data_IF_466369903008
#
_entry.id   IF_466369903008
#
_cell.length_a   1.000
_cell.length_b   1.000
_cell.length_c   1.000
_cell.angle_alpha   90.00
_cell.angle_beta   90.00
_cell.angle_gamma   90.00
#
_symmetry.space_group_name_H-M   'P 1'
#
loop_
_entity.id
_entity.type
_entity.pdbx_description
1 polymer ?
#
# COMPACT_ATOMS: atom_id res chain seq x y z
N UNK A 1 -1.81 -11.21 -40.52
CA UNK A 1 -0.64 -10.77 -39.85
C UNK A 1 0.54 -10.73 -40.80
N UNK A 2 0.28 -10.76 -41.84
CA UNK A 2 1.31 -10.38 -42.74
C UNK A 2 1.48 -9.34 -43.44
N UNK A 3 0.97 -8.32 -43.11
CA UNK A 3 0.47 -6.74 -43.32
C UNK A 3 1.04 -5.92 -42.35
N UNK A 4 1.39 -6.24 -41.25
CA UNK A 4 1.53 -5.99 -40.23
C UNK A 4 3.84 -5.66 -40.01
N UNK A 5 4.06 -6.19 -40.56
CA UNK A 5 5.26 -6.68 -40.95
C UNK A 5 6.20 -5.29 -42.11
N UNK A 6 4.98 -4.73 -43.14
CA UNK A 6 5.75 -3.99 -44.03
C UNK A 6 5.46 -2.29 -43.58
N UNK A 7 5.05 -1.77 -43.12
CA UNK A 7 4.99 -0.18 -41.84
C UNK A 7 6.27 -0.03 -41.61
N UNK A 8 7.05 -0.74 -41.29
CA UNK A 8 8.41 -0.59 -40.36
C UNK A 8 9.34 -0.08 -41.54
N UNK A 9 9.27 0.31 -42.85
CA UNK A 9 10.37 1.44 -43.78
C UNK A 9 9.98 2.51 -44.51
N UNK A 10 8.96 3.12 -43.71
CA UNK A 10 8.77 4.73 -44.47
C UNK A 10 8.06 5.36 -43.07
N UNK A 11 9.20 6.20 -42.52
CA UNK A 11 8.44 6.92 -41.59
C UNK A 11 9.32 7.51 -40.43
N UNK A 12 10.58 8.15 -40.20
CA UNK A 12 11.21 8.60 -39.89
C UNK A 12 10.26 9.57 -38.91
N UNK A 13 9.75 9.49 -38.14
CA UNK A 13 9.09 10.37 -36.73
C UNK A 13 10.21 10.52 -35.71
N UNK A 14 10.85 11.64 -35.72
CA UNK A 14 11.40 12.30 -35.00
C UNK A 14 10.31 12.88 -34.03
N UNK A 15 10.51 12.07 -32.68
CA UNK A 15 9.93 12.40 -31.94
C UNK A 15 11.01 13.44 -30.83
N UNK A 16 10.90 15.19 -31.40
CA UNK A 16 12.11 15.38 -30.46
C UNK A 16 11.23 15.63 -29.02
N UNK A 17 11.64 14.80 -28.18
CA UNK A 17 11.23 14.90 -26.82
C UNK A 17 12.85 16.18 -26.20
N UNK A 18 12.38 17.07 -26.28
CA UNK A 18 12.79 18.10 -25.66
C UNK A 18 12.63 18.21 -24.09
N UNK A 19 13.25 16.92 -23.33
CA UNK A 19 13.11 16.25 -22.03
C UNK A 19 13.79 17.62 -21.18
N UNK A 20 13.50 18.12 -20.63
CA UNK A 20 14.11 19.11 -19.35
C UNK A 20 14.55 18.11 -18.10
N UNK A 21 15.60 17.84 -18.94
CA UNK A 21 16.49 16.71 -18.12
C UNK A 21 17.63 17.24 -17.12
N UNK A 22 17.39 18.99 -16.71
CA UNK A 22 18.25 19.40 -15.62
C UNK A 22 18.02 19.54 -13.84
N UNK A 23 17.23 18.60 -13.98
CA UNK A 23 16.75 18.19 -12.13
C UNK A 23 18.18 16.93 -12.02
N UNK A 24 18.74 17.24 -10.91
CA UNK A 24 19.89 16.52 -10.83
C UNK A 24 19.29 15.23 -10.34
N UNK A 25 19.11 13.51 -11.01
CA UNK A 25 18.76 12.66 -10.65
C UNK A 25 18.80 12.26 -9.20
N UNK A 26 19.49 12.61 -7.99
CA UNK A 26 19.58 12.25 -6.68
C UNK A 26 18.61 12.93 -6.44
N UNK A 27 17.97 14.30 -6.66
CA UNK A 27 16.36 15.00 -6.12
C UNK A 27 15.21 13.97 -6.37
N UNK A 28 15.56 13.29 -7.39
CA UNK A 28 14.10 12.61 -7.63
C UNK A 28 14.14 11.11 -6.81
N UNK A 29 14.87 10.91 -6.40
CA UNK A 29 14.31 9.38 -5.51
C UNK A 29 14.56 9.47 -3.75
N UNK A 30 14.99 10.84 -3.41
CA UNK A 30 14.83 10.79 -2.01
C UNK A 30 13.63 11.17 -1.54
N UNK A 31 12.22 11.73 -2.21
CA UNK A 31 10.57 11.63 -1.70
C UNK A 31 10.40 10.44 -1.84
N UNK A 32 10.66 9.43 -2.84
CA UNK A 32 10.16 8.05 -2.64
C UNK A 32 10.65 7.57 -1.14
N UNK A 33 11.80 7.69 -0.63
CA UNK A 33 12.16 6.97 0.65
C UNK A 33 11.35 7.79 1.73
N UNK A 34 10.99 8.92 1.64
CA UNK A 34 10.43 9.50 2.46
C UNK A 34 8.82 9.30 2.16
N UNK A 35 8.10 9.23 1.01
CA UNK A 35 6.93 8.45 0.69
C UNK A 35 6.97 6.97 1.74
N UNK A 36 8.01 6.33 1.66
CA UNK A 36 7.92 4.81 2.06
C UNK A 36 8.43 4.68 3.34
N UNK A 37 8.89 5.90 3.73
CA UNK A 37 9.12 5.44 5.29
C UNK A 37 7.68 5.90 6.03
N UNK A 38 7.01 6.96 5.41
CA UNK A 38 5.77 7.09 6.02
C UNK A 38 4.70 6.36 5.77
N UNK A 39 4.53 5.24 4.86
CA UNK A 39 3.76 4.95 3.92
C UNK A 39 4.26 3.59 5.24
N UNK A 40 5.37 3.17 5.68
CA UNK A 40 5.39 1.77 6.46
C UNK A 40 4.58 2.10 7.86
N UNK A 41 5.06 3.73 8.60
CA UNK A 41 4.30 3.70 9.60
C UNK A 41 2.80 3.92 9.25
N UNK A 42 2.29 4.77 8.10
CA UNK A 42 0.92 4.19 7.94
C UNK A 42 0.67 2.82 8.03
N UNK A 43 1.35 1.49 7.61
CA UNK A 43 0.89 0.16 7.70
C UNK A 43 0.80 -0.16 9.43
N UNK A 44 2.12 0.15 9.88
CA UNK A 44 1.63 -0.17 11.29
C UNK A 44 0.77 0.59 12.02
N UNK A 45 0.27 2.06 11.89
CA UNK A 45 -1.10 2.65 12.25
C UNK A 45 -1.98 1.63 12.28
N UNK A 46 -2.66 1.65 10.75
CA UNK A 46 -3.72 0.93 10.59
C UNK A 46 -3.47 -0.38 11.53
N UNK A 47 -2.68 -0.93 11.20
CA UNK A 47 -3.03 -3.03 11.74
C UNK A 47 -3.32 -2.60 13.56
N UNK A 48 -2.86 -1.26 13.97
CA UNK A 48 -2.85 -1.26 15.32
C UNK A 48 -4.60 -0.19 15.68
N UNK A 49 -4.96 0.47 14.36
CA UNK A 49 -6.40 0.78 15.10
C UNK A 49 -7.27 -0.35 14.50
N UNK A 50 -6.99 -1.25 13.47
CA UNK A 50 -7.72 -2.44 13.62
C UNK A 50 -8.19 -3.33 14.53
N UNK A 51 -6.68 -3.72 15.10
CA UNK A 51 -6.57 -4.64 15.99
C UNK A 51 -7.26 -4.19 16.95
N UNK A 52 -7.01 -2.67 17.50
CA UNK A 52 -8.23 -2.00 18.54
C UNK A 52 -9.91 -2.30 18.29
N UNK A 53 -10.55 -2.12 17.06
CA UNK A 53 -11.46 -2.15 16.03
C UNK A 53 -11.83 -3.73 16.34
N UNK A 54 -11.23 -4.62 16.06
CA UNK A 54 -11.96 -6.01 15.42
C UNK A 54 -11.77 -6.92 17.32
N UNK A 55 -11.06 -6.04 18.20
CA UNK A 55 -11.45 -7.00 19.20
C UNK A 55 -12.20 -5.87 20.50
N UNK A 56 -12.97 -4.84 20.28
CA UNK A 56 -13.19 -4.29 21.31
C UNK A 56 -14.83 -3.57 20.50
N UNK A 57 -15.92 -3.67 20.94
CA UNK A 57 -16.95 -3.48 20.68
C UNK A 57 -17.04 -1.72 20.93
N UNK A 58 -17.88 -1.00 20.09
CA UNK A 58 -18.29 0.15 20.19
C UNK A 58 -18.77 0.76 21.53
N UNK A 59 -19.13 -0.21 22.57
CA UNK A 59 -19.97 0.07 23.47
C UNK A 59 -18.99 -0.07 24.33
N UNK A 60 -17.70 -0.68 24.16
CA UNK A 60 -16.93 -0.63 25.25
C UNK A 60 -16.30 0.44 25.06
N UNK A 61 -15.85 0.94 23.76
CA UNK A 61 -14.63 2.20 23.59
C UNK A 61 -15.39 3.53 23.53
N UNK A 62 -17.11 3.20 23.43
CA UNK A 62 -17.88 4.55 23.06
C UNK A 62 -17.52 5.41 21.76
N UNK A 63 -18.83 5.49 21.31
CA UNK A 63 -19.08 6.14 19.62
C UNK A 63 -18.05 7.08 19.37
N UNK A 64 -17.64 8.05 19.71
CA UNK A 64 -16.65 9.14 19.75
C UNK A 64 -15.44 8.48 19.66
N UNK A 65 -15.20 7.54 20.52
CA UNK A 65 -13.50 7.23 20.48
C UNK A 65 -13.41 6.05 19.38
N UNK A 66 -14.45 5.35 19.36
CA UNK A 66 -14.60 4.42 18.10
C UNK A 66 -14.55 5.22 16.59
N UNK A 67 -15.44 6.57 16.34
CA UNK A 67 -15.08 7.59 15.33
C UNK A 67 -13.75 7.51 14.90
N UNK A 68 -13.34 8.22 16.23
CA UNK A 68 -12.22 8.49 15.93
C UNK A 68 -10.63 7.53 15.72
N UNK A 69 -10.83 6.45 16.15
CA UNK A 69 -9.77 5.40 15.91
C UNK A 69 -10.25 4.34 14.19
N UNK A 70 -11.38 4.81 14.09
CA UNK A 70 -12.09 4.06 12.85
C UNK A 70 -11.50 5.01 11.18
N UNK A 71 -11.90 6.32 11.49
CA UNK A 71 -10.99 7.59 10.82
C UNK A 71 -9.57 7.65 10.67
N UNK A 72 -8.87 7.44 11.77
CA UNK A 72 -7.38 7.29 11.87
C UNK A 72 -6.95 6.00 10.64
N UNK A 73 -7.58 4.78 11.02
CA UNK A 73 -7.74 3.45 10.35
C UNK A 73 -7.77 4.14 8.26
N UNK A 74 -8.61 4.72 8.71
CA UNK A 74 -9.27 5.35 6.98
C UNK A 74 -8.00 6.21 6.38
N UNK A 75 -7.80 6.95 7.36
CA UNK A 75 -6.42 8.08 6.76
C UNK A 75 -5.57 7.63 6.05
N UNK A 76 -4.83 6.36 7.00
CA UNK A 76 -3.22 5.60 6.87
C UNK A 76 -3.67 4.31 5.39
N UNK A 77 -5.00 4.12 5.11
CA UNK A 77 -5.00 3.35 3.94
C UNK A 77 -4.42 3.74 2.92
N UNK A 78 -3.75 4.79 2.70
CA UNK A 78 -3.24 5.43 1.66
C UNK A 78 -1.64 4.59 0.93
N UNK A 79 -1.19 3.80 2.18
CA UNK A 79 0.34 3.34 2.57
C UNK A 79 0.09 2.39 1.57
N UNK A 80 -0.41 1.02 1.38
CA UNK A 80 -0.51 0.33 0.43
C UNK A 80 -0.58 0.83 -0.68
N UNK A 81 -1.79 1.72 -1.58
CA UNK A 81 -1.59 1.89 -2.89
C UNK A 81 -0.56 2.91 -3.30
N UNK A 82 0.18 3.69 -2.55
CA UNK A 82 1.29 4.38 -2.70
C UNK A 82 2.26 3.71 -2.75
N UNK A 83 2.91 2.19 -1.60
CA UNK A 83 3.69 1.73 -2.27
C UNK A 83 3.42 0.97 -3.38
N UNK A 84 2.38 0.35 -4.08
CA UNK A 84 2.37 0.29 -5.77
C UNK A 84 2.70 1.30 -6.75
N UNK A 85 2.13 2.45 -5.74
CA UNK A 85 2.48 3.40 -7.34
C UNK A 85 3.66 3.90 -7.10
N UNK A 86 4.60 3.67 -5.94
CA UNK A 86 5.98 3.84 -6.07
C UNK A 86 6.69 2.57 -6.57
N UNK A 87 5.93 1.32 -6.96
CA UNK A 87 6.65 0.21 -7.40
C UNK A 87 6.54 0.89 -9.37
N UNK A 88 4.99 1.02 -10.16
CA UNK A 88 4.97 1.69 -11.19
C UNK A 88 5.35 2.80 -11.61
N UNK A 89 6.00 3.80 -10.60
CA UNK A 89 6.51 4.79 -11.25
C UNK A 89 8.28 4.73 -11.40
N UNK A 90 8.84 3.02 -10.69
CA UNK A 90 9.78 2.74 -10.75
C UNK A 90 10.09 1.92 -11.92
N UNK A 91 9.23 0.63 -12.22
CA UNK A 91 9.31 -0.27 -13.10
C UNK A 91 8.48 0.45 -14.39
N UNK A 92 7.71 1.14 -14.10
CA UNK A 92 6.98 2.03 -15.19
C UNK A 92 8.17 2.69 -16.46
N UNK A 93 8.99 3.37 -15.82
CA UNK A 93 10.07 4.81 -16.45
C UNK A 93 9.83 3.81 -17.84
N UNK A 94 9.90 4.71 -19.00
CA UNK A 94 10.21 4.24 -20.54
C UNK A 94 11.31 3.96 -20.58
N UNK A 95 12.47 5.27 -20.25
CA UNK A 95 13.91 5.26 -20.40
C UNK A 95 14.62 4.22 -19.67
N UNK A 96 13.71 3.19 -19.05
CA UNK A 96 14.70 2.42 -18.26
C UNK A 96 13.80 0.53 -18.94
N UNK A 97 15.09 -0.22 -19.40
CA UNK A 97 14.52 -1.57 -19.88
C UNK A 97 14.71 -2.47 -18.51
N UNK A 98 13.70 -2.72 -18.64
CA UNK A 98 13.21 -3.98 -17.88
C UNK A 98 13.63 -5.49 -18.63
N UNK A 99 14.68 -5.80 -17.42
CA UNK A 99 15.53 -6.87 -18.06
C UNK A 99 14.78 -8.02 -17.41
N UNK A 100 14.40 -9.36 -17.93
CA UNK A 100 13.33 -10.14 -17.60
C UNK A 100 13.98 -10.99 -16.45
N UNK A 101 15.69 -11.09 -16.43
CA UNK A 101 16.00 -11.80 -15.67
C UNK A 101 16.31 -11.02 -14.02
N UNK A 102 16.07 -9.60 -14.07
CA UNK A 102 15.84 -8.48 -12.97
C UNK A 102 14.77 -8.77 -12.33
N UNK A 103 13.49 -8.93 -13.40
CA UNK A 103 11.76 -9.56 -12.50
C UNK A 103 11.65 -10.77 -12.26
N UNK A 104 12.37 -11.76 -13.23
CA UNK A 104 12.46 -13.26 -11.80
C UNK A 104 13.23 -13.07 -10.98
N UNK A 105 14.47 -12.25 -10.46
CA UNK A 105 15.09 -12.46 -9.13
C UNK A 105 13.94 -11.77 -7.97
N UNK A 106 13.51 -10.21 -8.60
CA UNK A 106 12.19 -9.98 -7.65
C UNK A 106 10.97 -11.09 -7.43
N UNK A 107 10.88 -11.96 -8.60
CA UNK A 107 9.75 -12.62 -8.08
C UNK A 107 10.13 -14.09 -7.20
N UNK A 108 11.10 -14.17 -7.53
CA UNK A 108 11.83 -15.49 -6.83
C UNK A 108 12.18 -14.84 -5.09
N UNK A 109 12.37 -13.57 -5.08
CA UNK A 109 13.05 -13.11 -3.74
C UNK A 109 11.26 -13.14 -2.97
N UNK A 110 10.42 -12.54 -3.56
CA UNK A 110 8.91 -12.96 -3.02
C UNK A 110 8.23 -13.94 -2.30
N UNK A 111 9.09 -14.93 -3.75
CA UNK A 111 8.71 -16.17 -3.51
C UNK A 111 9.53 -16.81 -1.93
N UNK A 112 10.70 -16.66 -1.72
CA UNK A 112 11.27 -17.09 -0.86
C UNK A 112 11.25 -16.17 0.66
N UNK A 113 10.26 -14.90 0.68
CA UNK A 113 10.23 -14.21 1.50
C UNK A 113 8.83 -15.06 1.72
N UNK A 114 7.87 -15.64 1.57
CA UNK A 114 6.57 -16.34 1.68
C UNK A 114 7.08 -17.94 2.06
N UNK A 115 7.58 -18.32 1.32
CA UNK A 115 8.30 -19.80 2.11
C UNK A 115 9.48 -19.69 3.15
N UNK A 116 9.35 -18.27 4.07
CA UNK A 116 10.24 -18.52 5.65
C UNK A 116 9.21 -17.55 5.91
N UNK A 117 8.62 -16.50 5.81
CA UNK A 117 7.47 -16.11 6.61
C UNK A 117 6.14 -16.50 6.51
N UNK A 118 5.85 -16.45 5.47
CA UNK A 118 4.20 -17.44 5.32
C UNK A 118 4.34 -18.70 5.92
N UNK A 119 5.25 -19.62 5.56
CA UNK A 119 5.15 -20.76 6.13
C UNK A 119 5.26 -20.35 7.85
N UNK A 120 5.90 -19.87 8.39
CA UNK A 120 6.67 -19.35 9.45
C UNK A 120 5.33 -19.36 10.21
N UNK A 121 4.65 -17.92 9.44
CA UNK A 121 3.32 -17.65 10.02
C UNK A 121 2.03 -18.66 10.31
N UNK A 122 2.14 -19.49 9.48
CA UNK A 122 0.84 -20.77 9.10
C UNK A 122 1.31 -21.50 10.20
N UNK A 123 2.65 -21.94 10.53
CA UNK A 123 3.07 -23.08 11.45
C UNK A 123 2.48 -21.94 12.98
N UNK A 124 2.78 -20.99 13.25
CA UNK A 124 2.92 -20.33 14.45
C UNK A 124 1.03 -20.10 14.81
N UNK A 125 0.34 -19.92 13.44
CA UNK A 125 -1.15 -19.96 13.96
C UNK A 125 -1.45 -21.49 14.44
N UNK A 126 -0.93 -23.03 13.55
CA UNK A 126 -1.34 -24.03 13.59
C UNK A 126 -1.07 -24.38 15.37
N UNK A 127 0.41 -24.19 16.15
CA UNK A 127 1.05 -24.06 17.13
C UNK A 127 0.14 -23.57 18.10
N UNK A 128 -0.19 -21.90 17.73
CA UNK A 128 -1.09 -21.31 18.79
C UNK A 128 -2.15 -21.77 19.45
N UNK A 129 -3.39 -22.67 17.98
CA UNK A 129 -4.37 -23.04 18.43
C UNK A 129 -4.28 -24.76 18.89
N UNK A 130 -2.88 -25.32 18.35
CA UNK A 130 -3.34 -26.75 18.58
C UNK A 130 -2.36 -27.22 19.70
N UNK A 131 -1.60 -26.29 19.93
CA UNK A 131 -0.29 -26.25 21.50
C UNK A 131 0.54 -27.71 20.97
N UNK A 132 0.47 -27.67 19.81
CA UNK A 132 1.19 -28.84 19.61
C UNK A 132 2.30 -28.62 18.32
N UNK A 133 3.49 -29.21 18.22
CA UNK A 133 4.26 -28.69 16.84
C UNK A 133 4.88 -30.17 17.29
N UNK A 134 5.41 -30.68 15.58
CA UNK A 134 5.42 -31.26 14.76
C UNK A 134 5.94 -31.24 13.07
N UNK A 135 6.81 -32.35 12.66
CA UNK A 135 7.00 -32.52 11.48
C UNK A 135 5.81 -32.38 10.33
N UNK A 136 4.76 -32.88 11.06
CA UNK A 136 3.63 -32.36 10.02
C UNK A 136 2.79 -30.96 10.17
N UNK A 137 3.64 -30.72 11.10
CA UNK A 137 2.71 -29.02 11.55
C UNK A 137 3.13 -28.37 10.85
N UNK A 138 4.72 -28.62 10.13
CA UNK A 138 5.61 -27.35 9.51
C UNK A 138 5.00 -27.96 7.89
N UNK A 139 4.92 -28.83 7.70
CA UNK A 139 4.40 -29.45 6.00
C UNK A 139 2.94 -28.80 6.09
N UNK A 140 2.11 -29.07 6.84
CA UNK A 140 0.38 -28.33 6.89
C UNK A 140 1.02 -27.03 6.52
N UNK A 141 2.13 -26.26 7.38
CA UNK A 141 2.12 -24.81 7.04
C UNK A 141 3.18 -24.19 5.80
N UNK A 142 3.66 -25.46 5.15
CA UNK A 142 3.73 -24.89 3.88
C UNK A 142 2.63 -25.17 2.94
N UNK A 143 1.84 -26.27 3.47
CA UNK A 143 0.61 -26.55 1.93
C UNK A 143 -0.58 -24.95 2.67
N UNK A 144 -0.61 -24.94 3.99
CA UNK A 144 -1.45 -23.34 4.21
C UNK A 144 -1.19 -21.86 3.71
N UNK A 145 0.40 -22.21 3.69
CA UNK A 145 0.96 -20.72 2.87
C UNK A 145 1.07 -20.95 1.35
N UNK A 146 0.94 -21.97 1.03
CA UNK A 146 0.40 -22.16 -1.01
C UNK A 146 -0.44 -21.77 -1.20
N UNK A 147 -1.78 -22.31 -0.41
CA UNK A 147 -3.12 -21.78 -0.42
C UNK A 147 -3.81 -20.35 0.23
N UNK A 148 -2.50 -19.40 0.64
CA UNK A 148 -2.53 -18.26 0.92
C UNK A 148 -3.23 -18.11 1.97
N UNK A 149 -3.22 -18.99 3.05
CA UNK A 149 -3.88 -19.33 4.13
C UNK A 149 -2.88 -19.44 5.22
N UNK A 150 -1.85 -17.95 4.98
CA UNK A 150 -0.95 -17.15 6.04
C UNK A 150 -1.38 -16.39 6.61
N UNK A 151 -1.13 -15.48 7.66
CA UNK A 151 -1.73 -14.27 8.26
C UNK A 151 -2.07 -13.52 7.25
N UNK A 152 -3.33 -12.64 7.47
CA UNK A 152 -3.92 -12.00 6.46
C UNK A 152 -3.33 -10.96 6.45
N UNK A 153 -2.30 -10.26 6.91
CA UNK A 153 -0.98 -9.08 6.32
C UNK A 153 -0.06 -9.54 5.21
N UNK A 154 0.05 -11.05 4.87
CA UNK A 154 0.73 -11.70 3.84
C UNK A 154 0.44 -11.56 2.48
N UNK A 155 -1.24 -11.38 2.16
CA UNK A 155 -1.92 -11.28 1.23
C UNK A 155 -0.89 -9.98 0.00
N UNK A 156 -0.31 -9.22 0.54
CA UNK A 156 0.50 -8.28 0.05
C UNK A 156 1.40 -8.80 -1.03
N UNK A 157 2.15 -9.45 -0.84
CA UNK A 157 3.47 -10.44 -1.01
C UNK A 157 2.91 -11.19 -2.40
N UNK A 158 2.06 -12.13 -1.90
CA UNK A 158 1.31 -13.03 -3.08
C UNK A 158 0.89 -11.71 -4.18
N UNK A 159 0.36 -10.60 -3.76
CA UNK A 159 0.14 -9.63 -5.13
C UNK A 159 1.20 -9.07 -5.52
N UNK A 160 2.70 -8.88 -4.57
CA UNK A 160 3.28 -8.66 -5.72
C UNK A 160 4.45 -9.21 -6.39
N UNK A 161 3.92 -10.53 -6.31
CA UNK A 161 4.41 -11.58 -7.34
C UNK A 161 3.57 -11.43 -8.41
N UNK A 162 2.41 -11.28 -8.54
CA UNK A 162 1.77 -11.09 -9.80
C UNK A 162 1.89 -9.80 -10.49
N UNK A 163 2.40 -8.66 -9.09
CA UNK A 163 2.55 -7.51 -10.15
C UNK A 163 4.17 -6.80 -10.54
N UNK A 164 4.59 -8.18 -10.14
CA UNK A 164 6.17 -8.40 -11.05
C UNK A 164 6.12 -9.17 -11.79
N UNK A 165 5.22 -9.78 -12.39
CA UNK A 165 4.62 -10.34 -13.72
C UNK A 165 4.31 -9.31 -14.92
N UNK A 166 3.48 -8.47 -14.25
CA UNK A 166 2.53 -7.71 -15.56
C UNK A 166 3.16 -6.43 -16.36
N UNK A 167 4.71 -5.92 -15.29
CA UNK A 167 5.77 -4.51 -16.18
C UNK A 167 6.13 -4.94 -17.47
N UNK A 168 6.18 -5.73 -17.87
CA UNK A 168 6.63 -6.19 -19.86
C UNK A 168 5.00 -5.71 -20.75
N UNK A 169 4.14 -6.06 -20.04
CA UNK A 169 2.95 -5.50 -20.69
C UNK A 169 2.45 -4.39 -20.49
N UNK A 170 2.33 -3.82 -19.12
CA UNK A 170 1.87 -2.47 -18.87
C UNK A 170 2.90 -1.32 -19.12
N UNK A 171 4.48 -1.59 -19.81
CA UNK A 171 5.32 -0.52 -19.87
C UNK A 171 5.14 -0.47 -21.81
N UNK A 172 4.92 -1.98 -22.64
CA UNK A 172 4.46 -1.81 -23.93
C UNK A 172 3.20 -0.88 -24.16
N UNK A 173 1.95 -1.08 -23.27
CA UNK A 173 0.69 -0.46 -22.98
C UNK A 173 1.42 1.31 -23.26
N UNK A 174 2.15 1.73 -22.03
CA UNK A 174 2.31 2.88 -21.89
C UNK A 174 3.13 3.65 -22.61
N UNK A 175 3.98 2.75 -23.37
CA UNK A 175 4.95 3.14 -24.62
C UNK A 175 4.33 4.00 -26.12
N UNK A 176 3.17 2.46 -26.24
CA UNK A 176 2.07 2.66 -27.42
C UNK A 176 1.12 3.39 -27.30
N UNK A 177 0.58 4.38 -26.09
CA UNK A 177 -0.41 4.71 -25.72
C UNK A 177 -0.09 6.08 -25.82
N UNK A 178 -0.80 7.06 -26.15
CA UNK A 178 -1.13 8.42 -25.84
C UNK A 178 -1.56 9.06 -24.13
N UNK A 179 -1.28 9.80 -23.57
CA UNK A 179 -1.49 10.15 -21.76
C UNK A 179 -2.92 10.79 -22.42
N UNK A 180 -3.87 10.98 -23.57
CA UNK A 180 -5.33 11.08 -23.36
C UNK A 180 -5.77 9.68 -23.37
N UNK A 181 -5.66 8.42 -23.80
CA UNK A 181 -5.69 6.97 -23.93
C UNK A 181 -5.58 6.63 -21.75
N UNK A 182 -4.02 6.25 -21.82
CA UNK A 182 -3.72 6.46 -20.34
C UNK A 182 -5.39 7.04 -19.80
N UNK A 183 -4.88 8.09 -19.29
CA UNK A 183 -5.77 8.71 -18.35
C UNK A 183 -7.82 8.42 -18.55
N UNK A 184 -7.93 8.27 -19.54
CA UNK A 184 -9.53 7.24 -19.82
C UNK A 184 -9.54 5.69 -19.50
N UNK A 185 -8.30 5.08 -19.78
CA UNK A 185 -8.07 3.87 -19.02
C UNK A 185 -7.99 3.58 -17.19
N UNK A 186 -7.32 4.55 -17.13
CA UNK A 186 -7.46 4.64 -15.74
C UNK A 186 -8.76 5.40 -15.18
N UNK A 187 -9.49 6.05 -15.60
CA UNK A 187 -10.32 6.24 -15.03
C UNK A 187 -11.77 5.58 -15.33
N UNK A 188 -11.85 4.46 -16.21
CA UNK A 188 -12.16 3.30 -16.30
C UNK A 188 -12.30 2.66 -15.53
N UNK A 189 -10.98 2.20 -14.72
CA UNK A 189 -10.42 1.18 -13.59
C UNK A 189 -11.01 1.71 -12.56
N UNK A 190 -10.70 3.23 -12.39
CA UNK A 190 -11.30 3.93 -10.63
C UNK A 190 -12.83 3.91 -11.06
N UNK A 191 -13.53 3.51 -11.64
CA UNK A 191 -15.09 3.77 -11.79
C UNK A 191 -15.57 2.27 -11.68
N UNK A 192 -15.31 1.31 -12.21
CA UNK A 192 -14.99 0.06 -11.96
C UNK A 192 -14.72 -0.92 -10.70
N UNK A 193 -13.29 -0.32 -10.11
CA UNK A 193 -13.02 -0.42 -9.24
C UNK A 193 -13.32 -0.07 -8.21
N UNK A 194 -13.55 1.04 -7.84
CA UNK A 194 -14.35 1.93 -6.87
C UNK A 194 -15.55 2.43 -6.87
N UNK A 195 -15.87 3.38 -7.92
CA UNK A 195 -17.33 3.82 -8.05
C UNK A 195 -18.50 3.03 -7.97
N UNK A 196 -18.55 1.11 -9.22
CA UNK A 196 -19.43 0.60 -9.01
C UNK A 196 -19.35 -0.20 -8.25
N UNK A 197 -18.75 -0.85 -6.78
CA UNK A 197 -18.60 -1.18 -5.68
C UNK A 197 -18.82 -0.63 -4.38
N UNK A 198 -18.91 1.21 -4.73
CA UNK A 198 -19.43 1.81 -3.58
C UNK A 198 -21.48 1.92 -3.81
N UNK A 199 -20.98 2.24 -5.03
CA UNK A 199 -22.84 2.36 -5.58
C UNK A 199 -23.48 0.83 -4.96
N UNK A 200 -22.76 -0.04 -4.84
CA UNK A 200 -23.41 -1.33 -4.71
C UNK A 200 -23.77 -1.45 -3.39
N UNK A 201 -22.69 -1.28 -2.20
CA UNK A 201 -22.57 -0.98 -1.01
C UNK A 201 -23.87 -0.02 0.10
N UNK A 202 -23.83 1.07 -1.08
CA UNK A 202 -24.63 1.87 -0.71
C UNK A 202 -26.20 1.98 -1.03
N UNK A 203 -26.57 1.59 -2.04
CA UNK A 203 -27.40 1.30 -2.32
C UNK A 203 -28.58 -0.25 -2.37
N UNK A 204 -27.36 -1.32 -1.59
CA UNK A 204 -27.58 -2.39 -1.28
C UNK A 204 -28.22 -3.25 -2.82
N UNK A 205 -27.38 -3.11 -3.98
CA UNK A 205 -27.40 -3.37 -5.52
C UNK A 205 -26.74 -4.49 -5.59
N UNK A 206 -26.93 -5.08 -7.28
CA UNK A 206 -25.48 -5.70 -7.19
C UNK A 206 -25.15 -5.60 -8.60
N UNK A 207 -24.83 -4.32 -9.38
CA UNK A 207 -23.91 -4.28 -10.79
C UNK A 207 -22.89 -5.24 -10.56
N UNK A 208 -23.27 -5.85 -11.73
CA UNK A 208 -21.97 -6.73 -12.33
C UNK A 208 -21.23 -6.23 -12.87
N UNK A 209 -19.66 -6.59 -12.29
CA UNK A 209 -18.41 -5.78 -12.59
C UNK A 209 -17.60 -7.33 -12.46
N UNK A 210 -16.99 -6.98 -14.39
CA UNK A 210 -16.23 -8.34 -14.68
C UNK A 210 -14.33 -7.50 -14.81
N UNK A 211 -13.95 -6.34 -14.17
CA UNK A 211 -12.96 -6.00 -14.37
C UNK A 211 -11.51 -6.71 -14.23
N UNK A 212 -11.05 -7.62 -15.31
CA UNK A 212 -9.91 -8.19 -15.40
C UNK A 212 -8.72 -7.55 -14.67
N UNK A 213 -8.44 -6.06 -14.51
CA UNK A 213 -7.34 -5.22 -14.21
C UNK A 213 -8.48 -4.79 -13.16
N UNK A 214 -7.52 -5.36 -11.39
CA UNK A 214 -8.22 -4.53 -10.30
C UNK A 214 -7.23 -3.66 -9.98
N UNK A 215 -7.94 -2.98 -8.45
CA UNK A 215 -7.74 -1.71 -8.05
C UNK A 215 -6.15 -1.96 -7.96
N UNK A 216 -5.19 -2.41 -7.83
CA UNK A 216 -3.75 -2.64 -6.85
C UNK A 216 -3.28 -2.48 -8.19
N UNK A 217 -3.81 -2.80 -9.65
CA UNK A 217 -2.92 -3.14 -10.67
C UNK A 217 -3.49 -1.38 -11.35
N UNK A 218 -4.03 -0.55 -10.77
CA UNK A 218 -4.75 0.65 -11.59
C UNK A 218 -3.90 1.06 -10.55
N UNK A 219 -3.32 1.38 -9.16
CA UNK A 219 -2.63 2.17 -8.47
C UNK A 219 -0.88 1.96 -9.24
N UNK A 220 -1.01 0.78 -9.97
CA UNK A 220 0.45 0.54 -10.32
C UNK A 220 0.90 1.46 -11.72
N UNK A 221 -0.49 1.40 -12.38
CA UNK A 221 -0.45 1.95 -13.77
C UNK A 221 -0.45 3.50 -13.39
N UNK A 222 -1.31 3.93 -12.39
CA UNK A 222 -1.23 5.51 -11.51
C UNK A 222 0.07 6.02 -11.60
N UNK A 223 1.36 5.14 -10.74
CA UNK A 223 2.25 5.75 -10.48
C UNK A 223 2.86 5.67 -11.61
N UNK A 224 2.81 4.66 -12.85
CA UNK A 224 3.71 4.69 -14.00
C UNK A 224 3.56 6.24 -15.52
N UNK A 225 2.00 6.20 -14.71
CA UNK A 225 1.60 7.61 -15.79
C UNK A 225 1.93 8.80 -14.84
N UNK A 226 1.95 8.92 -13.98
CA UNK A 226 2.66 9.87 -12.75
C UNK A 226 4.33 10.47 -13.49
N UNK A 227 4.90 9.24 -13.73
CA UNK A 227 6.40 9.39 -13.88
C UNK A 227 5.77 9.91 -15.26
N UNK A 228 5.84 9.26 -16.29
CA UNK A 228 5.35 10.25 -17.68
C UNK A 228 5.05 11.22 -17.93
N UNK A 229 3.47 11.80 -17.26
CA UNK A 229 3.05 12.93 -17.29
C UNK A 229 3.39 14.12 -17.60
N UNK A 230 3.78 15.02 -18.50
CA UNK A 230 4.13 16.43 -18.24
C UNK A 230 3.59 17.48 -17.59
N UNK A 231 4.06 18.13 -16.85
CA UNK A 231 3.79 19.15 -16.31
C UNK A 231 2.57 18.74 -15.10
N UNK A 232 2.70 18.66 -13.90
CA UNK A 232 1.72 18.91 -13.38
C UNK A 232 1.50 20.62 -13.03
N UNK A 233 0.91 21.27 -13.62
CA UNK A 233 0.52 22.69 -12.97
C UNK A 233 -0.29 23.01 -11.94
N UNK A 234 0.29 23.79 -11.30
CA UNK A 234 0.24 24.30 -9.68
C UNK A 234 -1.70 24.30 -10.28
N UNK A 235 -2.32 24.55 -10.99
CA UNK A 235 -4.04 24.20 -10.80
C UNK A 235 -4.64 22.96 -10.73
N UNK A 236 -3.67 22.05 -11.24
CA UNK A 236 -3.95 20.41 -11.30
C UNK A 236 -3.86 19.92 -9.68
N UNK A 237 -2.64 20.33 -9.16
CA UNK A 237 -2.27 20.28 -7.84
C UNK A 237 -3.38 20.46 -6.63
N UNK A 238 -3.89 21.73 -7.31
CA UNK A 238 -4.12 22.26 -6.00
C UNK A 238 -5.80 21.79 -5.99
N UNK A 239 -6.16 21.02 -7.37
CA UNK A 239 -7.36 20.32 -7.47
C UNK A 239 -7.32 19.09 -6.66
N UNK A 240 -6.58 18.11 -7.17
CA UNK A 240 -6.11 16.95 -6.12
C UNK A 240 -6.19 17.22 -4.81
N UNK A 241 -5.71 18.00 -4.56
CA UNK A 241 -5.76 18.68 -2.97
C UNK A 241 -7.01 18.51 -2.42
N UNK A 242 -7.54 19.63 -2.83
CA UNK A 242 -9.11 20.03 -2.33
C UNK A 242 -9.96 18.65 -2.76
N UNK A 243 -9.76 17.97 -3.96
CA UNK A 243 -10.72 16.74 -4.19
C UNK A 243 -10.47 15.77 -2.72
N UNK A 244 -9.03 15.35 -2.78
CA UNK A 244 -8.67 14.72 -1.32
C UNK A 244 -9.08 15.17 -0.43
N UNK A 245 -8.59 16.44 0.06
CA UNK A 245 -9.53 17.07 1.85
C UNK A 245 -11.35 16.42 1.79
N UNK A 246 -11.81 16.99 0.37
CA UNK A 246 -13.09 17.00 0.27
C UNK A 246 -13.47 15.14 0.32
N UNK A 247 -12.69 14.87 -0.27
CA UNK A 247 -13.16 13.40 0.07
C UNK A 247 -12.53 12.63 1.78
N UNK A 248 -11.65 13.14 2.34
CA UNK A 248 -11.56 12.89 3.75
C UNK A 248 -12.64 13.60 4.65
N UNK A 249 -12.98 14.66 4.51
CA UNK A 249 -14.48 15.30 4.82
C UNK A 249 -15.69 14.53 4.93
N UNK A 250 -15.91 13.96 3.51
CA UNK A 250 -17.36 13.03 3.25
C UNK A 250 -16.50 11.27 4.17
N UNK A 251 -15.87 11.29 3.82
CA UNK A 251 -15.63 9.62 4.98
C UNK A 251 -15.67 10.10 6.24
N UNK A 252 -15.07 11.19 7.27
CA UNK A 252 -15.52 11.61 8.55
C UNK A 252 -16.66 11.70 8.96
N UNK A 253 -17.60 12.52 7.91
CA UNK A 253 -19.05 12.75 8.21
C UNK A 253 -19.89 12.28 8.06
N UNK A 254 -19.52 10.97 7.26
CA UNK A 254 -20.47 9.70 6.81
C UNK A 254 -20.25 8.64 8.07
N UNK A 255 -19.03 8.38 8.29
CA UNK A 255 -18.65 7.67 9.55
C UNK A 255 -19.45 8.20 10.73
N UNK A 256 -19.09 9.76 11.34
CA UNK A 256 -19.96 9.94 12.48
C UNK A 256 -21.39 9.78 12.28
N UNK A 257 -21.66 9.54 11.04
CA UNK A 257 -23.27 9.72 10.64
C UNK A 257 -24.04 8.79 10.96
N UNK A 258 -23.44 7.40 10.52
CA UNK A 258 -23.65 6.08 10.83
C UNK A 258 -23.57 5.61 12.06
N UNK A 259 -22.33 6.27 12.71
CA UNK A 259 -22.42 5.56 14.15
C UNK A 259 -23.45 6.42 14.72
N UNK A 260 -23.61 7.76 14.68
CA UNK A 260 -25.02 8.27 15.64
C UNK A 260 -26.20 7.54 15.30
N UNK A 261 -26.37 7.52 14.27
CA UNK A 261 -27.94 7.51 13.32
C UNK A 261 -27.81 6.16 13.45
N UNK A 262 -27.34 4.65 13.08
CA UNK A 262 -27.29 3.17 12.88
C UNK A 262 -26.08 2.84 14.07
N UNK A 263 -25.70 3.60 14.91
CA UNK A 263 -24.93 2.73 15.86
C UNK A 263 -23.91 1.41 15.09
N UNK A 264 -23.71 1.89 13.63
CA UNK A 264 -23.06 0.80 12.92
C UNK A 264 -21.85 1.79 12.19
N UNK A 265 -20.78 1.29 11.94
CA UNK A 265 -20.03 1.85 11.16
C UNK A 265 -20.35 2.00 9.41
N UNK A 266 -19.55 3.10 8.62
CA UNK A 266 -20.17 3.25 7.57
C UNK A 266 -19.65 2.38 6.31
N UNK A 267 -20.22 0.88 6.34
CA UNK A 267 -19.18 -0.23 5.46
C UNK A 267 -19.08 0.22 3.94
N UNK A 268 -19.97 0.99 3.50
CA UNK A 268 -19.14 1.19 1.86
C UNK A 268 -17.90 2.03 1.61
N UNK A 269 -17.43 2.84 2.63
CA UNK A 269 -15.86 3.05 2.59
C UNK A 269 -14.63 2.32 3.82
N UNK A 270 -15.18 1.54 3.92
CA UNK A 270 -14.06 0.45 4.68
C UNK A 270 -14.03 -0.36 3.47
N UNK A 271 -14.59 -1.10 2.89
CA UNK A 271 -13.59 -2.21 1.60
C UNK A 271 -12.70 -1.58 1.17
N UNK A 272 -11.73 -2.44 0.30
CA UNK A 272 -10.86 -2.05 -0.77
C UNK A 272 -11.07 -1.38 -1.79
N UNK A 273 -11.86 -1.77 -2.18
CA UNK A 273 -12.83 -1.05 -3.31
C UNK A 273 -13.84 0.14 -3.02
N UNK A 274 -13.28 1.08 -3.08
CA UNK A 274 -14.10 2.42 -2.30
C UNK A 274 -13.00 3.52 -3.13
N UNK A 275 -14.06 4.47 -3.11
CA UNK A 275 -13.36 6.26 -3.75
C UNK A 275 -12.78 6.61 -3.07
N UNK A 276 -12.70 6.44 -1.91
CA UNK A 276 -11.68 7.18 -1.03
C UNK A 276 -10.50 7.45 -0.59
N UNK A 277 -9.82 5.93 -1.00
CA UNK A 277 -8.80 5.64 -0.80
C UNK A 277 -8.05 5.98 -2.12
N UNK A 278 -8.17 5.68 -3.20
CA UNK A 278 -7.87 6.09 -4.68
C UNK A 278 -7.40 7.75 -4.42
N UNK A 279 -8.49 8.61 -4.69
CA UNK A 279 -8.19 9.46 -3.81
C UNK A 279 -7.43 10.41 -3.42
N UNK A 280 -7.43 9.79 -2.49
CA UNK A 280 -6.42 10.45 -0.90
C UNK A 280 -5.04 9.87 -1.56
N UNK A 281 -4.98 8.54 -1.73
CA UNK A 281 -3.72 8.18 -2.19
C UNK A 281 -2.97 8.51 -3.41
N UNK A 282 -3.35 9.53 -4.44
CA UNK A 282 -3.16 10.16 -5.61
C UNK A 282 -2.79 11.59 -4.72
N UNK A 283 -3.75 12.11 -4.14
CA UNK A 283 -3.03 13.48 -3.36
C UNK A 283 -1.77 13.28 -2.70
N UNK A 284 -1.93 11.96 -1.61
CA UNK A 284 -0.52 12.22 -0.58
C UNK A 284 0.94 11.28 -1.55
N UNK A 285 0.26 11.08 -2.83
CA UNK A 285 1.66 10.79 -3.52
C UNK A 285 1.90 11.92 -4.37
N UNK A 286 0.98 12.79 -4.76
CA UNK A 286 1.57 13.58 -5.67
C UNK A 286 2.21 15.13 -4.63
N UNK A 287 1.85 15.06 -3.43
CA UNK A 287 2.25 16.01 -2.08
C UNK A 287 3.48 15.90 -1.74
N UNK A 288 4.08 14.40 -1.94
CA UNK A 288 5.43 13.86 -1.21
C UNK A 288 6.75 14.37 -2.52
N UNK A 289 5.77 13.88 -4.01
CA UNK A 289 6.58 14.26 -4.87
C UNK A 289 7.10 15.50 -5.24
N UNK A 290 6.09 16.65 -4.78
CA UNK A 290 6.25 17.69 -4.75
C UNK A 290 6.86 18.33 -3.63
N UNK A 291 6.80 18.23 -2.48
CA UNK A 291 7.06 19.32 -1.82
C UNK A 291 7.84 18.09 -0.19
N UNK A 292 8.67 17.25 -0.92
CA UNK A 292 9.58 16.63 0.10
C UNK A 292 10.82 17.18 0.24
N UNK A 293 11.65 18.00 -0.53
CA UNK A 293 12.59 18.86 -0.54
C UNK A 293 12.18 19.67 0.58
N UNK A 294 11.29 19.76 0.90
CA UNK A 294 11.08 21.10 2.79
C UNK A 294 11.38 19.88 3.48
N UNK A 295 10.38 18.74 3.68
CA UNK A 295 11.02 18.30 4.95
C UNK A 295 12.22 17.79 4.96
N UNK A 296 12.63 17.66 3.81
CA UNK A 296 14.66 16.55 3.98
C UNK A 296 15.15 17.84 3.84
N UNK A 297 14.91 18.60 4.45
CA UNK A 297 16.29 20.00 4.75
C UNK A 297 16.76 19.86 5.99
N UNK A 298 16.37 19.26 6.88
CA UNK A 298 16.67 18.82 8.18
C UNK A 298 18.07 17.53 8.30
N UNK A 299 19.10 17.63 8.16
CA UNK A 299 19.95 16.34 8.11
C UNK A 299 19.51 15.02 8.99
N UNK A 300 19.03 15.65 10.42
CA UNK A 300 18.71 14.48 11.39
C UNK A 300 17.36 13.93 10.66
N UNK A 301 16.51 14.60 10.35
CA UNK A 301 14.87 14.05 9.48
C UNK A 301 15.16 13.34 8.57
N UNK A 302 16.39 13.69 7.28
CA UNK A 302 16.33 12.68 6.17
C UNK A 302 17.34 11.54 7.00
N UNK A 303 18.58 11.51 7.57
CA UNK A 303 19.05 10.21 8.14
C UNK A 303 18.12 9.44 8.63
N UNK A 304 16.94 10.04 9.37
CA UNK A 304 16.38 8.65 10.35
C UNK A 304 14.99 8.62 8.94
N UNK A 305 14.62 9.00 7.99
CA UNK A 305 14.01 8.59 7.14
C UNK A 305 14.52 7.68 6.07
N UNK A 306 15.84 7.97 5.78
CA UNK A 306 16.36 7.10 4.90
C UNK A 306 16.73 5.83 6.04
N UNK A 307 16.58 5.69 7.00
CA UNK A 307 16.85 4.51 8.13
C UNK A 307 16.08 3.57 7.89
N UNK A 308 14.49 4.41 8.40
CA UNK A 308 13.29 3.83 8.51
C UNK A 308 12.79 3.55 7.15
N UNK A 309 13.19 4.02 5.80
CA UNK A 309 12.90 3.42 4.90
C UNK A 309 13.73 2.69 4.16
N UNK A 310 14.83 2.00 4.71
CA UNK A 310 15.15 0.91 4.59
C UNK A 310 15.34 -0.34 4.70
N UNK A 311 14.21 -0.28 6.10
CA UNK A 311 13.72 -1.01 6.76
C UNK A 311 12.22 -1.53 6.42
N UNK A 312 11.80 -0.42 5.84
CA UNK A 312 10.61 -0.54 5.35
C UNK A 312 9.76 -1.98 5.45
N UNK A 313 10.16 -2.84 4.22
CA UNK A 313 9.73 -4.03 4.13
C UNK A 313 9.93 -5.00 5.15
N UNK A 314 11.12 -5.29 6.38
CA UNK A 314 11.08 -6.08 7.20
C UNK A 314 10.87 -5.87 8.11
N UNK A 315 10.26 -4.64 8.53
CA UNK A 315 9.01 -3.94 9.24
C UNK A 315 7.73 -4.12 8.64
N UNK A 316 7.21 -4.20 7.54
CA UNK A 316 6.28 -4.49 7.43
C UNK A 316 5.70 -6.56 7.54
N UNK A 317 7.08 -7.21 7.14
CA UNK A 317 6.93 -8.84 7.44
C UNK A 317 6.74 -8.83 9.15
N UNK A 318 7.64 -8.20 9.83
CA UNK A 318 7.20 -8.45 11.16
C UNK A 318 6.68 -7.84 12.43
N UNK A 319 5.59 -6.84 11.62
CA UNK A 319 4.77 -5.42 12.96
C UNK A 319 3.54 -6.46 13.44
N UNK A 320 3.14 -7.37 12.67
CA UNK A 320 1.90 -8.11 13.39
C UNK A 320 2.33 -9.26 14.30
N UNK A 321 3.56 -9.79 14.50
CA UNK A 321 4.45 -10.32 15.40
C UNK A 321 3.84 -9.92 16.61
N UNK A 322 4.53 -8.51 16.86
CA UNK A 322 4.58 -7.47 17.94
C UNK A 322 2.68 -7.11 18.21
N UNK A 323 2.12 -7.09 17.48
CA UNK A 323 1.14 -6.78 17.35
C UNK A 323 0.13 -7.83 17.94
N UNK A 324 -0.16 -8.90 17.24
CA UNK A 324 -1.07 -10.35 17.72
C UNK A 324 -0.48 -10.75 18.98
N UNK A 325 0.75 -10.54 19.17
CA UNK A 325 1.45 -11.22 20.18
C UNK A 325 1.17 -10.46 21.79
N UNK A 326 0.73 -9.08 21.61
CA UNK A 326 0.41 -8.31 22.73
C UNK A 326 -1.04 -8.56 23.23
N UNK A 327 -1.85 -8.65 22.07
CA UNK A 327 -3.90 -8.62 22.37
C UNK A 327 -3.57 -10.57 22.72
N UNK A 328 -3.17 -11.69 21.74
CA UNK A 328 -3.52 -12.72 21.97
C UNK A 328 -2.64 -13.48 23.01
N UNK A 329 -1.21 -12.96 23.37
CA UNK A 329 -0.39 -13.86 24.31
C UNK A 329 -0.49 -13.04 25.68
N UNK A 330 -0.66 -11.49 25.70
CA UNK A 330 -0.16 -11.21 26.95
C UNK A 330 -1.29 -10.59 27.38
N UNK A 331 -2.76 -10.45 26.76
CA UNK A 331 -4.17 -9.66 27.00
C UNK A 331 -3.31 -8.44 27.05
N UNK A 332 -3.09 -7.64 26.69
CA UNK A 332 -2.68 -6.23 26.98
C UNK A 332 -3.67 -5.14 25.80
N UNK A 333 -4.38 -4.62 26.02
CA UNK A 333 -4.79 -3.78 25.11
C UNK A 333 -5.03 -2.54 25.66
N UNK A 334 -4.47 -1.69 24.92
CA UNK A 334 -4.29 -0.02 24.86
C UNK A 334 -5.83 0.81 26.19
N UNK A 335 -6.91 0.07 26.35
CA UNK A 335 -7.71 0.22 27.15
C UNK A 335 -7.10 0.25 28.23
N UNK A 336 -6.60 -0.74 28.81
CA UNK A 336 -5.86 -0.71 30.22
C UNK A 336 -4.51 0.23 30.61
N UNK A 337 -4.36 1.49 29.87
CA UNK A 337 -3.16 2.22 30.43
C UNK A 337 -3.55 3.28 30.26
N UNK A 338 -4.77 3.78 29.61
CA UNK A 338 -5.67 4.70 29.53
C UNK A 338 -6.83 5.16 29.56
N UNK A 339 -7.67 5.57 30.24
CA UNK A 339 -9.07 5.94 30.12
C UNK A 339 -9.00 7.34 28.53
N UNK A 340 -8.10 7.66 28.42
CA UNK A 340 -8.05 8.11 27.12
C UNK A 340 -8.01 7.16 26.03
N UNK A 341 -8.50 6.07 24.88
CA UNK A 341 -7.94 5.64 24.29
C UNK A 341 -6.93 5.87 23.15
N UNK A 342 -6.85 7.03 23.21
CA UNK A 342 -6.56 7.79 21.74
C UNK A 342 -4.44 7.98 22.14
N UNK A 343 -4.89 8.10 23.58
CA UNK A 343 -3.24 8.31 23.90
C UNK A 343 -2.71 6.76 24.23
N UNK A 344 -3.64 5.62 24.42
CA UNK A 344 -3.13 4.23 24.26
C UNK A 344 -2.96 4.11 23.23
N UNK A 345 -3.30 4.26 22.16
CA UNK A 345 -3.19 4.19 20.70
C UNK A 345 -1.71 4.36 20.31
N UNK A 346 -1.87 6.00 20.32
CA UNK A 346 -0.50 6.59 20.48
C UNK A 346 1.07 5.71 21.13
N UNK A 347 0.45 5.31 22.42
CA UNK A 347 1.52 4.81 23.07
C UNK A 347 2.29 2.97 22.48
N UNK A 348 0.88 2.37 22.35
CA UNK A 348 1.01 1.23 21.00
C UNK A 348 1.60 1.49 19.60
N UNK A 349 1.11 2.55 19.32
CA UNK A 349 1.91 3.01 18.04
C UNK A 349 3.41 3.12 17.96
N UNK A 350 3.71 3.84 19.05
CA UNK A 350 4.76 4.26 19.15
C UNK A 350 5.94 2.90 19.17
N UNK A 351 5.72 1.95 20.39
CA UNK A 351 5.91 1.03 20.94
C UNK A 351 6.21 0.06 19.46
N UNK A 352 5.40 -0.53 18.76
CA UNK A 352 4.96 -1.52 18.01
C UNK A 352 6.08 -0.70 16.73
N UNK A 353 6.34 0.45 16.24
CA UNK A 353 7.19 0.95 15.35
C UNK A 353 9.08 0.98 15.82
N UNK A 354 9.26 1.47 17.15
CA UNK A 354 10.29 1.34 17.94
C UNK A 354 11.23 -0.29 17.67
N UNK A 355 9.68 -1.71 18.23
CA UNK A 355 10.18 -2.56 18.48
C UNK A 355 10.56 -3.13 16.84
N UNK A 356 9.72 -2.83 15.97
CA UNK A 356 9.49 -3.26 14.04
C UNK A 356 10.99 -2.75 13.78
N UNK A 357 11.11 -1.48 13.95
CA UNK A 357 12.71 -0.63 13.43
C UNK A 357 13.94 -1.36 13.62
N UNK A 358 13.85 -1.26 15.18
CA UNK A 358 14.69 -2.24 15.94
C UNK A 358 15.55 -3.64 15.46
N UNK A 359 14.03 -4.43 15.61
CA UNK A 359 14.20 -6.01 15.70
C UNK A 359 14.66 -6.14 13.73
N UNK A 360 13.73 -5.09 12.89
CA UNK A 360 14.19 -4.64 11.48
C UNK A 360 15.32 -4.85 10.98
N UNK A 361 16.07 -4.05 11.61
CA UNK A 361 17.48 -3.46 11.53
C UNK A 361 18.43 -4.39 11.81
N UNK A 362 18.41 -4.93 13.25
CA UNK A 362 19.09 -6.06 13.53
C UNK A 362 18.84 -7.54 12.32
N UNK A 363 17.27 -7.65 11.67
CA UNK A 363 17.49 -8.60 10.58
C UNK A 363 18.76 -8.32 9.80
N UNK A 364 18.69 -6.85 9.26
CA UNK A 364 19.49 -6.64 8.26
C UNK A 364 20.67 -6.47 8.26
N UNK A 365 21.12 -7.02 9.44
CA UNK A 365 23.00 -7.39 9.88
C UNK A 365 22.95 -9.03 9.42
N UNK A 366 21.85 -9.58 9.28
CA UNK A 366 22.28 -11.13 8.78
C UNK A 366 22.43 -10.99 6.92
N UNK A 367 23.25 -11.44 6.65
CA UNK A 367 23.36 -11.19 5.47
C UNK A 367 22.60 -12.15 4.08
N UNK A 368 22.21 -13.36 4.47
CA UNK A 368 20.46 -13.61 4.19
C UNK A 368 19.97 -13.16 4.02
N UNK A 369 19.32 -12.90 5.26
CA UNK A 369 17.87 -11.81 5.09
C UNK A 369 18.28 -10.23 4.84
N UNK A 370 19.57 -9.72 4.75
CA UNK A 370 19.57 -8.64 3.81
C UNK A 370 19.50 -8.83 2.51
N UNK A 371 19.41 -9.81 1.98
CA UNK A 371 19.38 -10.16 0.40
C UNK A 371 18.00 -10.26 0.25
N UNK A 372 17.08 -10.88 1.13
CA UNK A 372 15.64 -10.87 0.91
C UNK A 372 14.49 -10.01 1.60
N UNK A 373 15.21 -9.47 2.52
CA UNK A 373 14.16 -8.22 2.97
C UNK A 373 14.42 -6.62 2.70
#
# INVERSE_FOLDING_TARGET
>A
MWQLLNLRKKGEITIKKQHNSNLPVMKKEKWIELLRAICILSVIMNHTCMTIINNTGITEIGVYSYAVLDEIFMLVRFSVPCFLMISGYLLLDPNKEIAMPKLMRYIIRMFVVLLIFGTTYAVLEIVMTSKAFSFGTVLQGILNMLEGNSWLHMWYVYMLIGLYIIPPVLKAFAANTDEKTQRVILFILFVGNGIIPMINNIFDINIENYMILNIYVMYYMLGGYLRNADNFTVKREKLIYTVGIAALLVSCISELLFLLLKKEPAEWNRGASNIITPVCSLAVFVFFMNHSDVILKRPIIRKAVLSVAGCSFAMYLIHPVFINNTYKMFHISPLNFSPLILCGVLVFFIVFILISYVVSWIMKKIPFLNRII
#
